data_IF_905112362356
#
_entry.id   IF_905112362356
#
_cell.length_a   1.000
_cell.length_b   1.000
_cell.length_c   1.000
_cell.angle_alpha   90.00
_cell.angle_beta   90.00
_cell.angle_gamma   90.00
#
_symmetry.space_group_name_H-M   'P 1'
#
loop_
_entity.id
_entity.type
_entity.pdbx_description
1 polymer ?
#
# COMPACT_ATOMS: atom_id res chain seq x y z
N UNK A 1 11.90 -65.87 0.90
CA UNK A 1 11.65 -65.07 -0.51
C UNK A 1 10.30 -64.60 -0.42
N UNK A 2 9.68 -65.09 -0.12
CA UNK A 2 7.83 -63.91 -0.10
C UNK A 2 8.20 -62.81 0.60
N UNK A 3 8.68 -62.51 1.37
CA UNK A 3 8.64 -61.36 2.39
C UNK A 3 9.74 -60.38 1.94
N UNK A 4 10.95 -61.41 1.26
CA UNK A 4 11.37 -59.60 0.53
C UNK A 4 10.90 -59.62 -0.56
N UNK A 5 10.53 -60.11 -1.26
CA UNK A 5 9.42 -59.91 -2.35
C UNK A 5 8.09 -59.06 -2.00
N UNK A 6 7.87 -58.86 -0.78
CA UNK A 6 6.91 -57.70 -0.18
C UNK A 6 7.18 -56.91 0.15
N UNK A 7 8.67 -56.66 0.44
CA UNK A 7 9.40 -55.40 0.79
C UNK A 7 10.08 -54.81 -0.54
N UNK A 8 10.18 -55.17 -1.28
CA UNK A 8 10.59 -55.06 -2.69
C UNK A 8 9.59 -54.10 -3.43
N UNK A 9 8.42 -55.00 -3.07
CA UNK A 9 7.05 -54.31 -3.55
C UNK A 9 6.72 -52.60 -3.13
N UNK A 10 6.98 -52.90 -1.77
CA UNK A 10 6.71 -52.05 -0.56
C UNK A 10 7.46 -51.02 -0.99
N UNK A 11 8.69 -51.47 -0.94
CA UNK A 11 9.86 -50.09 -1.43
C UNK A 11 9.65 -49.37 -3.02
N UNK A 12 9.21 -50.50 -4.06
CA UNK A 12 9.00 -49.31 -5.19
C UNK A 12 8.10 -48.92 -5.12
N UNK A 13 6.87 -49.01 -4.45
CA UNK A 13 5.22 -47.74 -4.44
C UNK A 13 6.26 -46.44 -3.84
N UNK A 14 6.90 -46.68 -2.45
CA UNK A 14 7.16 -45.72 -1.30
C UNK A 14 8.52 -44.68 -2.93
N UNK A 15 9.28 -45.48 -3.17
CA UNK A 15 10.27 -44.51 -4.34
C UNK A 15 9.23 -43.80 -5.30
N UNK A 16 8.21 -44.49 -5.64
CA UNK A 16 6.82 -43.62 -6.92
C UNK A 16 6.45 -42.73 -6.60
N UNK A 17 5.99 -42.69 -5.38
CA UNK A 17 5.31 -41.86 -4.76
C UNK A 17 6.31 -40.21 -4.18
N UNK A 18 7.71 -40.93 -4.12
CA UNK A 18 8.37 -40.11 -4.07
C UNK A 18 8.86 -39.58 -5.02
N UNK A 19 9.01 -39.93 -6.41
CA UNK A 19 9.37 -39.42 -7.61
C UNK A 19 8.36 -38.46 -8.32
N UNK A 20 6.93 -38.81 -7.65
CA UNK A 20 6.07 -38.30 -8.03
C UNK A 20 5.88 -36.76 -7.14
N UNK A 21 6.33 -36.63 -6.28
CA UNK A 21 6.25 -35.54 -5.15
C UNK A 21 7.60 -34.53 -6.14
N UNK A 22 8.58 -35.19 -6.14
CA UNK A 22 9.76 -34.40 -6.66
C UNK A 22 9.54 -34.13 -8.36
N UNK A 23 9.34 -34.36 -8.78
CA UNK A 23 8.75 -34.19 -10.53
C UNK A 23 7.31 -32.78 -10.35
N UNK A 24 6.65 -32.97 -9.31
CA UNK A 24 6.02 -32.01 -9.47
C UNK A 24 6.53 -30.56 -8.71
N UNK A 25 7.37 -30.88 -7.71
CA UNK A 25 8.28 -29.77 -7.26
C UNK A 25 8.81 -29.40 -8.17
N UNK A 26 10.01 -29.52 -9.06
CA UNK A 26 10.67 -29.56 -10.21
C UNK A 26 9.59 -28.66 -11.43
N UNK A 27 8.47 -29.47 -11.80
CA UNK A 27 7.46 -28.56 -12.52
C UNK A 27 6.85 -27.62 -12.27
N UNK A 28 7.05 -27.51 -10.99
CA UNK A 28 6.19 -25.85 -10.37
C UNK A 28 7.37 -24.96 -9.92
N UNK A 29 8.57 -25.24 -10.30
CA UNK A 29 9.81 -24.16 -9.61
C UNK A 29 10.03 -22.92 -10.47
N UNK A 30 9.38 -22.49 -11.39
CA UNK A 30 9.15 -21.25 -12.15
C UNK A 30 7.26 -21.03 -11.43
N UNK A 31 6.67 -21.20 -10.84
CA UNK A 31 5.23 -21.19 -10.71
C UNK A 31 5.48 -20.10 -9.01
N UNK A 32 4.89 -18.61 -9.20
CA UNK A 32 4.65 -17.85 -8.31
C UNK A 32 4.20 -18.27 -7.07
N UNK A 33 5.03 -18.40 -5.95
CA UNK A 33 4.23 -18.47 -4.29
C UNK A 33 4.21 -19.70 -4.36
N UNK A 34 4.53 -21.00 -5.23
CA UNK A 34 4.55 -22.40 -5.32
C UNK A 34 5.56 -22.66 -3.74
N UNK A 35 5.21 -23.96 -2.85
CA UNK A 35 5.47 -24.08 -1.84
C UNK A 35 5.54 -25.85 -2.06
N UNK A 36 6.63 -26.02 -2.30
CA UNK A 36 7.54 -27.46 -2.00
C UNK A 36 7.05 -28.17 -0.88
N UNK A 37 6.90 -29.73 -2.01
CA UNK A 37 6.14 -30.66 -0.84
C UNK A 37 7.51 -31.35 -0.56
N UNK A 38 7.14 -32.02 0.89
CA UNK A 38 8.35 -33.27 1.07
C UNK A 38 7.51 -34.30 1.39
N UNK A 39 8.57 -35.40 1.13
CA UNK A 39 8.17 -36.86 1.47
C UNK A 39 8.80 -37.09 2.18
N UNK A 40 8.03 -38.59 3.71
CA UNK A 40 8.19 -38.54 4.67
C UNK A 40 8.28 -39.88 4.64
N UNK A 41 9.51 -41.19 4.88
CA UNK A 41 8.78 -42.56 5.04
C UNK A 41 8.79 -43.08 6.01
N UNK A 42 7.91 -44.09 6.36
CA UNK A 42 8.25 -44.88 8.09
C UNK A 42 8.14 -46.19 7.40
N UNK A 43 8.72 -47.12 8.28
CA UNK A 43 9.04 -48.15 8.08
C UNK A 43 7.48 -49.16 8.04
N UNK A 44 7.42 -49.87 7.62
CA UNK A 44 5.81 -50.78 7.60
C UNK A 44 6.34 -52.01 9.12
N UNK A 45 4.97 -52.96 9.10
CA UNK A 45 4.55 -53.84 9.72
C UNK A 45 5.72 -54.54 10.08
N UNK A 46 5.82 -54.97 11.45
CA UNK A 46 6.88 -56.17 11.69
C UNK A 46 6.39 -57.24 12.19
N UNK A 47 6.65 -58.62 12.01
CA UNK A 47 6.49 -59.92 12.37
C UNK A 47 7.61 -60.56 13.51
N UNK A 48 7.81 -60.71 14.35
CA UNK A 48 8.44 -61.27 15.74
C UNK A 48 8.64 -62.98 15.76
N UNK A 49 9.71 -63.16 15.07
CA UNK A 49 10.57 -64.73 14.61
C UNK A 49 10.64 -65.53 16.19
N UNK A 50 11.08 -64.44 16.84
CA UNK A 50 11.21 -64.72 18.56
C UNK A 50 10.87 -63.71 19.32
N UNK A 51 9.89 -64.06 20.70
CA UNK A 51 9.77 -63.06 21.59
C UNK A 51 10.79 -63.28 22.62
N UNK A 52 10.96 -61.53 22.62
CA UNK A 52 12.23 -61.34 23.98
C UNK A 52 11.78 -62.36 25.33
N UNK A 53 12.51 -62.75 26.03
CA UNK A 53 12.23 -63.61 27.76
C UNK A 53 12.81 -62.44 28.48
N UNK A 54 13.04 -62.38 29.40
CA UNK A 54 13.69 -61.82 30.71
C UNK A 54 14.42 -63.39 30.92
N UNK A 55 15.59 -62.75 31.61
CA UNK A 55 16.38 -63.54 32.23
C UNK A 55 16.19 -63.70 33.53
N UNK A 56 16.46 -65.27 34.16
CA UNK A 56 16.05 -65.68 36.03
C UNK A 56 17.95 -65.19 36.63
N UNK A 57 18.04 -64.56 37.27
CA UNK A 57 18.67 -65.19 38.51
C UNK A 57 18.64 -66.39 38.84
N UNK A 58 18.04 -66.72 39.16
CA UNK A 58 17.90 -68.04 39.93
C UNK A 58 18.81 -69.27 39.39
N UNK A 59 19.38 -70.03 40.52
CA UNK A 59 20.30 -71.15 39.95
C UNK A 59 20.02 -72.26 38.71
N UNK A 60 19.96 -72.56 37.45
CA UNK A 60 19.92 -73.19 37.07
C UNK A 60 18.91 -72.72 35.81
N UNK A 61 18.86 -71.27 35.85
CA UNK A 61 18.07 -70.65 35.10
C UNK A 61 18.76 -70.06 33.48
N UNK A 62 17.80 -69.93 32.16
CA UNK A 62 19.06 -69.43 31.46
C UNK A 62 19.17 -67.63 31.40
N UNK A 63 19.40 -67.24 30.73
CA UNK A 63 19.97 -65.78 30.54
C UNK A 63 18.64 -65.50 29.66
N UNK A 64 18.28 -63.95 29.62
CA UNK A 64 17.44 -63.49 28.60
C UNK A 64 17.85 -63.41 27.41
N UNK A 65 16.85 -63.84 26.50
CA UNK A 65 16.97 -63.53 25.26
C UNK A 65 16.27 -62.27 24.71
N UNK A 66 16.52 -61.45 23.62
CA UNK A 66 16.36 -60.48 22.92
C UNK A 66 14.90 -61.01 21.35
N UNK A 67 14.35 -60.39 21.33
CA UNK A 67 13.56 -60.39 19.99
C UNK A 67 13.82 -59.79 19.27
N UNK A 68 14.08 -61.00 17.97
CA UNK A 68 14.30 -61.19 16.67
C UNK A 68 12.85 -61.13 15.60
N UNK A 69 13.32 -59.85 14.85
CA UNK A 69 11.56 -59.05 14.46
C UNK A 69 12.33 -58.94 12.86
N UNK A 70 11.61 -59.12 11.99
CA UNK A 70 11.70 -59.02 10.56
C UNK A 70 10.76 -57.90 10.02
N UNK A 71 10.71 -56.69 9.39
CA UNK A 71 9.84 -56.28 8.42
C UNK A 71 9.76 -56.44 7.24
N UNK A 72 8.29 -55.85 7.48
CA UNK A 72 7.75 -55.86 5.70
C UNK A 72 8.09 -54.54 4.62
N UNK A 73 9.19 -53.95 5.24
CA UNK A 73 9.78 -52.61 3.78
C UNK A 73 9.21 -51.22 4.43
N UNK A 74 9.17 -50.28 3.37
CA UNK A 74 8.87 -48.85 4.17
C UNK A 74 7.38 -48.57 2.97
N UNK A 75 6.76 -47.55 3.53
CA UNK A 75 5.42 -47.05 3.36
C UNK A 75 5.33 -45.59 3.50
N UNK A 76 4.96 -44.86 2.91
CA UNK A 76 4.56 -43.38 3.20
C UNK A 76 4.20 -43.08 4.83
N UNK A 77 4.53 -42.00 5.19
CA UNK A 77 3.95 -41.76 6.44
C UNK A 77 3.33 -40.43 6.53
N UNK A 78 3.56 -39.18 5.14
CA UNK A 78 3.35 -38.34 4.83
C UNK A 78 3.70 -37.33 4.00
N UNK A 79 3.28 -36.59 3.37
CA UNK A 79 3.11 -35.70 2.00
C UNK A 79 3.17 -34.23 3.13
N UNK A 80 4.37 -33.69 3.12
CA UNK A 80 3.58 -32.24 3.76
C UNK A 80 4.50 -31.03 3.05
N UNK A 81 3.88 -29.63 2.97
CA UNK A 81 4.32 -28.34 2.02
C UNK A 81 5.42 -27.65 3.35
N UNK A 82 6.15 -27.48 2.59
CA UNK A 82 6.87 -26.25 3.42
C UNK A 82 6.72 -25.02 3.24
N UNK A 83 6.14 -24.44 4.27
CA UNK A 83 5.71 -23.05 4.08
C UNK A 83 7.13 -22.39 4.43
N UNK A 84 8.12 -22.12 4.03
CA UNK A 84 9.40 -21.38 3.72
C UNK A 84 9.64 -20.39 2.89
N UNK A 85 9.71 -18.93 3.03
CA UNK A 85 9.65 -17.80 2.80
C UNK A 85 10.30 -18.76 1.47
N UNK A 86 10.16 -18.07 0.08
CA UNK A 86 10.74 -18.23 -1.46
C UNK A 86 11.49 -16.92 -1.36
N UNK A 87 12.91 -16.58 -2.75
CA UNK A 87 13.42 -16.26 -2.96
C UNK A 87 12.44 -14.78 -3.71
N UNK A 88 12.78 -13.70 -2.93
CA UNK A 88 12.07 -12.13 -3.70
C UNK A 88 12.46 -12.01 -5.16
N UNK A 89 11.99 -11.87 -6.14
CA UNK A 89 12.11 -11.59 -7.80
C UNK A 89 11.30 -10.15 -7.91
N UNK A 90 12.17 -9.18 -8.46
CA UNK A 90 11.59 -8.14 -8.93
C UNK A 90 10.62 -8.42 -10.35
N UNK A 91 9.86 -7.35 -9.85
CA UNK A 91 8.59 -7.14 -11.09
C UNK A 91 8.42 -5.87 -11.57
N UNK A 92 7.80 -5.86 -12.39
CA UNK A 92 8.09 -4.55 -13.35
C UNK A 92 6.72 -3.91 -13.11
N UNK A 93 5.34 -4.93 -12.52
CA UNK A 93 4.16 -4.10 -12.10
C UNK A 93 4.36 -3.63 -10.48
N UNK A 94 4.20 -2.23 -10.00
CA UNK A 94 3.91 -2.08 -9.00
C UNK A 94 2.78 -2.69 -8.10
N UNK A 95 1.88 -3.16 -7.84
CA UNK A 95 1.02 -3.56 -7.70
C UNK A 95 1.29 -5.39 -7.03
N UNK A 96 2.38 -5.91 -8.21
CA UNK A 96 2.39 -7.14 -7.15
C UNK A 96 3.47 -7.09 -6.06
N UNK A 97 2.84 -8.17 -5.21
CA UNK A 97 3.72 -7.69 -4.29
C UNK A 97 3.80 -9.59 -3.54
N UNK A 98 5.01 -9.40 -2.69
CA UNK A 98 5.29 -11.04 -2.26
C UNK A 98 4.99 -10.38 -0.39
N UNK A 99 4.70 -11.68 0.55
CA UNK A 99 5.02 -11.69 2.28
C UNK A 99 6.42 -12.04 2.37
N UNK A 100 7.18 -11.20 2.82
CA UNK A 100 8.15 -11.88 3.68
C UNK A 100 7.86 -12.68 5.20
N UNK A 101 8.00 -13.46 5.15
CA UNK A 101 7.88 -14.07 6.67
C UNK A 101 6.49 -14.71 6.58
N UNK A 102 5.67 -15.34 7.56
CA UNK A 102 4.42 -15.90 7.78
C UNK A 102 3.25 -15.45 7.26
N UNK A 103 2.56 -15.78 6.70
CA UNK A 103 0.68 -15.53 6.50
C UNK A 103 0.55 -15.69 5.11
N UNK A 104 -0.66 -15.30 4.80
CA UNK A 104 -1.51 -15.64 3.61
C UNK A 104 -2.10 -13.94 2.96
N UNK A 105 -2.16 -13.77 1.96
CA UNK A 105 -3.19 -12.82 1.41
C UNK A 105 -4.73 -13.74 1.60
N UNK A 106 -6.13 -12.90 1.86
CA UNK A 106 -7.33 -12.90 1.79
C UNK A 106 -7.69 -13.16 0.76
N UNK A 107 -8.14 -13.95 -0.56
CA UNK A 107 -9.08 -13.56 -1.40
C UNK A 107 -10.31 -14.55 -1.61
N UNK A 108 -10.67 -14.06 -2.87
CA UNK A 108 -11.93 -15.00 -2.57
C UNK A 108 -13.08 -14.25 -3.74
N UNK A 109 -14.33 -15.07 -3.95
CA UNK A 109 -15.83 -14.30 -4.28
C UNK A 109 -16.27 -13.35 -3.48
N UNK A 110 -17.04 -12.16 -3.86
CA UNK A 110 -17.59 -11.14 -3.05
C UNK A 110 -18.56 -11.68 -1.98
N UNK A 111 -17.94 -11.31 -0.64
CA UNK A 111 -18.93 -11.28 0.43
C UNK A 111 -19.29 -10.21 0.83
N UNK A 112 -20.92 -9.87 1.03
CA UNK A 112 -21.50 -8.56 0.88
C UNK A 112 -21.37 -8.08 2.30
N UNK A 113 -20.89 -6.84 2.66
CA UNK A 113 -20.48 -6.21 3.89
C UNK A 113 -19.24 -6.89 4.41
N UNK A 114 -19.01 -6.19 5.90
CA UNK A 114 -17.68 -6.82 6.53
C UNK A 114 -17.59 -8.00 7.51
N UNK A 115 -16.32 -8.46 7.91
CA UNK A 115 -16.33 -9.68 9.19
C UNK A 115 -15.64 -9.42 9.59
N UNK A 116 -15.24 -10.21 10.68
CA UNK A 116 -14.38 -10.42 11.14
C UNK A 116 -13.54 -11.34 11.52
N UNK A 117 -14.18 -12.92 11.53
CA UNK A 117 -13.79 -14.03 11.05
C UNK A 117 -13.52 -14.74 10.27
N UNK A 118 -12.77 -14.75 9.64
CA UNK A 118 -11.95 -15.54 8.21
C UNK A 118 -12.17 -17.10 8.22
N UNK A 119 -12.13 -18.08 8.98
CA UNK A 119 -12.76 -19.50 9.23
C UNK A 119 -13.72 -19.40 8.39
N UNK A 120 -14.65 -18.71 9.13
CA UNK A 120 -16.66 -19.09 8.76
C UNK A 120 -16.78 -18.38 6.92
N UNK A 121 -15.59 -17.77 6.26
CA UNK A 121 -16.11 -16.62 5.74
C UNK A 121 -16.35 -17.50 4.20
N UNK A 122 -15.66 -18.60 4.11
CA UNK A 122 -15.34 -19.39 3.06
C UNK A 122 -14.61 -18.93 1.76
N UNK A 123 -13.74 -18.34 2.24
CA UNK A 123 -12.66 -17.44 1.23
C UNK A 123 -11.27 -18.33 1.44
N UNK A 124 -10.97 -17.75 0.08
CA UNK A 124 -9.43 -19.05 0.36
C UNK A 124 -8.62 -17.91 0.25
N UNK A 125 -7.34 -18.36 0.60
CA UNK A 125 -5.94 -17.98 1.18
C UNK A 125 -5.01 -18.11 -0.06
N UNK A 126 -4.20 -16.95 -0.50
CA UNK A 126 -2.84 -17.71 -1.69
C UNK A 126 -1.91 -16.56 -1.33
N UNK A 127 -0.84 -17.39 -1.57
CA UNK A 127 0.31 -16.84 -1.30
C UNK A 127 1.29 -15.63 -2.73
N UNK A 128 0.16 -16.01 -3.50
CA UNK A 128 0.48 -15.11 -4.90
C UNK A 128 -0.06 -13.73 -4.71
N UNK A 129 0.92 -12.70 -5.10
CA UNK A 129 0.46 -11.37 -4.75
C UNK A 129 0.52 -10.68 -6.06
N UNK A 130 -0.45 -11.02 -7.40
CA UNK A 130 -0.25 -10.63 -8.58
C UNK A 130 -1.93 -9.48 -8.45
N UNK A 131 -1.83 -8.48 -8.20
CA UNK A 131 -3.35 -7.81 -7.93
C UNK A 131 -3.05 -6.61 -9.09
N UNK A 132 -4.35 -6.88 -9.71
CA UNK A 132 -5.19 -5.60 -10.35
C UNK A 132 -6.23 -4.92 -9.82
N UNK A 133 -6.71 -3.73 -10.48
CA UNK A 133 -7.77 -3.41 -10.19
C UNK A 133 -8.75 -3.64 -11.48
N UNK A 134 -9.97 -3.79 -11.24
CA UNK A 134 -11.16 -4.21 -12.19
C UNK A 134 -12.15 -2.99 -12.37
N UNK A 135 -12.79 -2.72 -13.42
CA UNK A 135 -13.63 -1.91 -13.91
C UNK A 135 -14.39 -1.40 -13.14
N UNK A 136 -15.05 -2.09 -12.18
CA UNK A 136 -15.48 -1.48 -11.19
C UNK A 136 -14.96 -0.85 -9.57
N UNK A 137 -13.25 -0.76 -9.81
CA UNK A 137 -12.41 -0.16 -9.03
C UNK A 137 -12.29 -1.31 -7.91
N UNK A 138 -12.05 -2.67 -7.77
CA UNK A 138 -12.03 -3.66 -6.67
C UNK A 138 -10.71 -3.96 -7.27
N UNK A 139 -10.08 -4.47 -6.02
CA UNK A 139 -8.63 -5.20 -5.87
C UNK A 139 -9.22 -6.16 -6.53
N UNK A 140 -8.73 -6.96 -6.98
CA UNK A 140 -8.32 -8.75 -7.88
C UNK A 140 -7.34 -8.98 -8.12
N UNK A 141 -7.36 -10.50 -7.84
CA UNK A 141 -6.20 -11.01 -8.11
C UNK A 141 -5.79 -11.72 -9.54
N UNK A 142 -4.87 -12.32 -9.93
CA UNK A 142 -5.27 -12.63 -11.48
C UNK A 142 -6.00 -13.79 -12.22
N UNK A 143 -6.89 -14.76 -10.86
CA UNK A 143 -7.83 -15.10 -11.54
C UNK A 143 -9.52 -14.78 -10.84
N UNK A 144 -9.48 -13.29 -10.83
CA UNK A 144 -10.36 -12.72 -10.55
C UNK A 144 -11.45 -13.19 -9.65
N UNK A 145 -10.67 -13.15 -8.59
CA UNK A 145 -10.81 -13.38 -7.32
C UNK A 145 -10.42 -11.92 -6.48
N UNK A 146 -11.51 -11.62 -5.41
CA UNK A 146 -11.47 -10.41 -4.41
C UNK A 146 -10.28 -10.31 -3.63
N UNK A 147 -10.01 -9.15 -3.46
CA UNK A 147 -8.81 -9.39 -2.28
C UNK A 147 -9.24 -8.22 -1.03
N UNK A 148 -9.38 -9.01 0.05
CA UNK A 148 -9.21 -8.40 1.01
C UNK A 148 -8.58 -7.90 1.72
N UNK A 149 -9.16 -6.86 2.83
CA UNK A 149 -8.00 -5.89 3.55
C UNK A 149 -9.19 -4.99 4.83
N UNK A 150 -8.28 -4.29 4.69
CA UNK A 150 -8.37 -3.05 5.78
C UNK A 150 -9.45 -1.87 5.07
N UNK A 151 -10.84 -2.31 4.52
CA UNK A 151 -11.15 -0.36 3.97
C UNK A 151 -10.72 0.86 4.62
N UNK A 152 -10.42 1.91 3.79
CA UNK A 152 -10.57 2.78 4.48
C UNK A 152 -12.05 3.58 4.83
N UNK A 153 -12.12 4.55 5.76
CA UNK A 153 -13.33 4.35 6.49
C UNK A 153 -13.70 5.82 5.57
N UNK A 154 -14.99 5.85 5.04
CA UNK A 154 -15.07 7.05 4.13
C UNK A 154 -15.07 8.63 4.74
N UNK A 155 -14.36 9.48 3.75
CA UNK A 155 -14.07 10.91 4.39
C UNK A 155 -12.67 10.83 4.92
N UNK A 156 -11.89 9.53 5.05
CA UNK A 156 -10.50 9.90 5.56
C UNK A 156 -9.74 9.58 3.84
N UNK A 157 -8.19 9.26 4.61
CA UNK A 157 -7.22 9.03 3.05
C UNK A 157 -7.54 10.05 2.25
N UNK A 158 -8.23 11.12 2.23
CA UNK A 158 -8.76 12.30 1.52
C UNK A 158 -7.25 12.91 1.10
N UNK A 159 -6.07 13.05 -0.67
CA UNK A 159 -5.62 13.84 0.06
C UNK A 159 -5.72 15.60 0.23
N UNK A 160 -4.57 16.02 0.40
CA UNK A 160 -4.95 18.06 0.18
C UNK A 160 -5.72 18.39 -0.85
N UNK A 161 -7.14 18.54 -0.83
CA UNK A 161 -6.97 19.56 -2.12
C UNK A 161 -6.73 20.40 -2.01
N UNK A 162 -6.89 21.28 -3.36
CA UNK A 162 -6.65 22.52 -3.53
C UNK A 162 -8.09 22.83 -3.40
N UNK A 163 -9.07 23.99 -3.10
CA UNK A 163 -10.35 23.82 -3.34
C UNK A 163 -10.44 24.99 -4.32
N UNK A 164 -11.13 24.45 -5.19
CA UNK A 164 -12.13 25.10 -6.26
C UNK A 164 -11.58 25.98 -7.13
N UNK A 165 -11.56 26.07 -8.68
CA UNK A 165 -10.39 26.68 -9.36
C UNK A 165 -9.42 27.74 -8.59
N UNK A 166 -8.36 27.70 -8.66
CA UNK A 166 -7.34 28.96 -7.48
C UNK A 166 -7.54 30.01 -8.07
N UNK A 167 -8.67 30.30 -7.23
CA UNK A 167 -9.33 31.90 -7.53
C UNK A 167 -7.98 32.93 -6.84
N UNK A 168 -7.69 34.24 -7.67
CA UNK A 168 -7.21 35.05 -7.05
C UNK A 168 -7.36 35.47 -5.71
N UNK A 169 -6.72 36.06 -5.31
CA UNK A 169 -6.97 36.88 -3.60
C UNK A 169 -7.05 38.45 -4.10
N UNK A 170 -8.09 38.65 -3.57
CA UNK A 170 -8.70 40.17 -3.26
C UNK A 170 -8.93 40.22 -1.93
N UNK A 171 -8.23 42.01 -1.37
CA UNK A 171 -8.64 42.18 -0.31
C UNK A 171 -8.99 43.82 -0.64
N UNK A 172 -10.22 44.13 0.41
CA UNK A 172 -10.32 45.82 0.20
C UNK A 172 -10.04 46.24 1.50
N UNK A 173 -9.17 47.07 1.29
CA UNK A 173 -8.79 47.97 2.73
C UNK A 173 -9.64 49.35 2.22
N UNK A 174 -10.35 50.22 3.60
CA UNK A 174 -10.51 51.90 3.67
C UNK A 174 -9.52 52.51 4.19
N UNK A 175 -9.20 53.58 2.91
CA UNK A 175 -8.02 54.38 3.49
C UNK A 175 -8.85 55.65 3.46
N UNK A 176 -8.17 56.25 4.20
CA UNK A 176 -8.45 57.74 4.96
C UNK A 176 -7.61 59.01 4.37
N UNK A 177 -8.03 60.00 3.90
CA UNK A 177 -6.56 60.91 3.58
C UNK A 177 -7.64 62.21 4.49
N UNK A 178 -7.08 63.17 5.35
CA UNK A 178 -7.11 64.00 5.70
C UNK A 178 -6.34 65.37 4.82
N UNK A 179 -7.09 66.30 4.28
CA UNK A 179 -6.61 67.35 3.30
C UNK A 179 -5.37 68.19 4.07
N UNK A 180 -4.64 68.55 3.97
CA UNK A 180 -3.32 69.50 4.74
C UNK A 180 -4.00 70.45 4.71
N UNK A 181 -3.87 71.11 5.89
CA UNK A 181 -4.24 72.78 6.03
C UNK A 181 -3.47 73.84 5.53
N UNK A 182 -4.19 74.37 4.64
CA UNK A 182 -3.43 75.48 3.53
C UNK A 182 -3.10 76.55 4.81
N UNK A 183 -2.12 76.49 5.22
CA UNK A 183 -0.87 77.69 5.42
C UNK A 183 -0.81 78.58 4.08
N UNK A 184 -0.36 79.86 3.68
CA UNK A 184 -0.14 80.50 2.79
C UNK A 184 0.96 80.92 2.22
N UNK A 185 1.24 79.27 1.60
CA UNK A 185 2.44 78.71 0.86
C UNK A 185 1.81 77.32 0.27
N UNK A 186 1.30 77.14 -0.87
CA UNK A 186 0.75 76.09 -0.87
C UNK A 186 1.88 75.01 -1.17
N UNK A 187 2.17 74.02 -0.42
CA UNK A 187 3.38 72.80 -0.63
C UNK A 187 2.87 72.34 -1.83
N UNK A 188 3.13 71.34 -2.52
CA UNK A 188 2.80 70.30 -3.48
C UNK A 188 1.93 69.02 -2.65
N UNK A 189 0.86 68.70 -3.09
CA UNK A 189 0.17 67.97 -2.35
C UNK A 189 0.68 66.66 -2.45
N UNK A 190 0.46 65.54 -1.37
CA UNK A 190 1.15 64.72 -0.78
C UNK A 190 0.05 63.54 -0.63
N UNK A 191 0.34 62.14 -1.20
CA UNK A 191 -0.82 61.21 -0.64
C UNK A 191 0.80 60.42 -0.07
N UNK A 192 -0.10 59.82 1.06
CA UNK A 192 0.68 58.72 2.14
C UNK A 192 -0.12 57.70 2.50
N UNK A 193 -0.12 56.72 2.14
CA UNK A 193 -0.85 55.46 1.94
C UNK A 193 0.67 54.19 2.88
N UNK A 194 -0.01 54.13 4.16
CA UNK A 194 1.14 53.57 5.00
C UNK A 194 2.48 54.19 4.83
N UNK A 195 3.69 53.98 4.52
CA UNK A 195 4.71 53.98 4.08
C UNK A 195 5.37 54.89 3.24
N UNK A 196 4.34 55.03 2.32
CA UNK A 196 4.80 55.40 0.89
C UNK A 196 3.92 56.53 0.80
N UNK A 197 5.07 57.72 0.60
CA UNK A 197 4.61 59.21 0.23
C UNK A 197 4.60 59.81 -1.44
N UNK A 198 4.07 59.75 -1.48
CA UNK A 198 3.95 60.33 -3.27
C UNK A 198 3.20 61.67 -3.18
N UNK A 199 4.18 62.71 -3.79
CA UNK A 199 3.78 64.20 -4.29
C UNK A 199 3.48 64.26 -5.40
N UNK A 200 1.92 64.79 -5.37
CA UNK A 200 1.11 64.96 -6.65
C UNK A 200 1.33 66.22 -7.53
N UNK A 201 1.12 66.34 -8.76
CA UNK A 201 1.45 67.24 -9.86
C UNK A 201 0.11 68.15 -9.28
N UNK A 202 -0.81 67.94 -8.77
CA UNK A 202 -1.87 68.94 -8.56
C UNK A 202 -2.55 69.09 -7.25
N UNK A 203 -3.41 70.03 -7.04
CA UNK A 203 -3.97 70.09 -5.34
C UNK A 203 -5.18 69.86 -5.64
N UNK A 204 -5.77 68.62 -4.75
CA UNK A 204 -6.86 68.28 -4.63
C UNK A 204 -8.13 69.33 -3.87
N UNK A 205 -8.83 69.70 -5.12
CA UNK A 205 -9.99 70.32 -4.62
C UNK A 205 -11.47 69.82 -4.24
N UNK A 206 -11.60 68.76 -5.47
CA UNK A 206 -12.80 68.01 -5.90
C UNK A 206 -12.66 66.74 -5.93
N UNK A 207 -13.58 65.68 -5.62
CA UNK A 207 -13.92 64.05 -5.76
C UNK A 207 -13.01 63.82 -6.88
N UNK A 208 -13.03 64.18 -8.03
CA UNK A 208 -12.37 63.94 -9.39
C UNK A 208 -10.75 64.48 -9.16
N UNK A 209 -10.33 65.39 -8.76
CA UNK A 209 -9.19 65.35 -8.35
C UNK A 209 -8.16 64.48 -7.05
N UNK A 210 -9.01 64.20 -6.61
CA UNK A 210 -8.72 62.86 -5.48
C UNK A 210 -8.84 61.50 -6.39
N UNK A 211 -9.72 60.86 -6.81
CA UNK A 211 -9.16 59.93 -7.69
C UNK A 211 -7.98 60.15 -8.76
N UNK A 212 -7.92 61.05 -9.68
CA UNK A 212 -6.66 61.05 -10.29
C UNK A 212 -5.37 60.67 -9.59
N UNK A 213 -5.45 61.63 -8.10
CA UNK A 213 -4.15 61.45 -7.44
C UNK A 213 -4.17 60.15 -6.25
N UNK A 214 -4.97 59.23 -6.61
CA UNK A 214 -5.01 57.84 -5.80
C UNK A 214 -4.78 57.27 -7.20
N UNK A 215 -4.89 57.86 -8.98
CA UNK A 215 -4.44 56.78 -9.49
C UNK A 215 -2.89 57.04 -9.95
N UNK A 216 -2.83 58.36 -9.85
CA UNK A 216 -1.01 58.61 -9.64
C UNK A 216 -0.46 57.72 -8.96
N UNK A 217 -0.77 58.07 -7.34
CA UNK A 217 0.01 56.97 -6.21
C UNK A 217 -0.24 55.49 -6.73
N UNK A 218 -1.23 54.88 -7.54
CA UNK A 218 -1.32 53.35 -7.94
C UNK A 218 -0.03 53.04 -9.10
N UNK A 219 -0.50 54.06 -10.05
CA UNK A 219 0.76 54.18 -11.06
C UNK A 219 1.86 54.32 -10.83
N UNK A 220 2.21 55.54 -9.70
CA UNK A 220 3.51 55.42 -9.23
C UNK A 220 4.14 54.03 -8.58
N UNK A 221 3.88 53.36 -7.72
CA UNK A 221 3.82 52.29 -6.98
C UNK A 221 4.10 51.12 -8.67
N UNK A 222 3.02 50.85 -8.97
CA UNK A 222 2.89 49.59 -9.45
C UNK A 222 4.38 49.78 -10.37
N UNK A 223 4.58 50.95 -11.15
CA UNK A 223 5.52 51.30 -11.92
C UNK A 223 6.72 50.57 -11.53
N UNK A 224 7.39 49.56 -12.68
CA UNK A 224 8.75 48.50 -12.03
C UNK A 224 9.93 49.59 -11.95
N UNK A 225 9.71 50.51 -12.50
CA UNK A 225 11.27 51.73 -12.34
C UNK A 225 11.20 52.31 -10.96
N UNK A 226 9.96 52.34 -10.31
CA UNK A 226 10.30 52.48 -9.18
C UNK A 226 10.78 51.54 -8.00
N UNK A 227 10.66 50.25 -7.97
CA UNK A 227 10.75 49.14 -7.27
C UNK A 227 12.07 48.59 -7.61
N UNK A 228 12.79 49.06 -6.48
CA UNK A 228 14.14 48.62 -6.72
C UNK A 228 14.24 48.16 -5.00
N UNK A 229 14.86 47.21 -4.77
CA UNK A 229 15.03 46.19 -3.44
C UNK A 229 16.46 47.49 -3.07
N UNK A 230 16.24 47.73 -1.36
CA UNK A 230 17.37 48.46 -0.91
C UNK A 230 17.52 49.92 -1.55
N UNK A 231 16.44 50.78 -1.66
CA UNK A 231 16.32 52.21 -1.98
C UNK A 231 15.12 52.44 -0.89
N UNK A 232 15.81 53.86 0.14
CA UNK A 232 14.97 54.22 0.42
C UNK A 232 13.89 55.06 0.40
N UNK A 233 13.73 55.46 -0.82
CA UNK A 233 12.75 56.16 -1.81
C UNK A 233 12.15 55.37 -2.59
N UNK A 234 12.41 54.03 -2.62
CA UNK A 234 11.98 52.95 -3.80
C UNK A 234 10.41 52.03 -3.15
N UNK A 235 9.64 51.88 -4.32
CA UNK A 235 8.86 51.02 -3.31
C UNK A 235 9.11 49.60 -3.15
N UNK A 236 8.36 48.73 -2.51
CA UNK A 236 8.79 47.48 -2.35
C UNK A 236 7.97 46.56 -3.57
N UNK A 237 8.84 45.92 -4.00
CA UNK A 237 9.08 44.53 -5.24
C UNK A 237 7.65 43.85 -5.08
N UNK A 238 7.21 43.63 -3.68
CA UNK A 238 5.54 43.03 -3.33
C UNK A 238 4.76 43.91 -4.52
N UNK A 239 5.02 44.94 -4.78
CA UNK A 239 3.68 45.80 -5.63
C UNK A 239 3.72 45.46 -6.94
N UNK A 240 4.39 44.60 -7.39
CA UNK A 240 4.89 43.72 -8.89
C UNK A 240 3.94 42.59 -8.84
N UNK A 241 3.71 42.23 -7.85
CA UNK A 241 2.68 40.79 -7.81
C UNK A 241 1.62 40.84 -7.54
N UNK A 242 0.61 41.99 -7.50
CA UNK A 242 -0.48 42.37 -7.15
C UNK A 242 -1.00 43.40 -8.01
N UNK A 243 -2.24 43.56 -8.88
CA UNK A 243 -2.81 44.59 -8.95
C UNK A 243 -3.64 45.61 -8.33
N UNK A 244 -3.35 46.60 -8.13
CA UNK A 244 -4.32 47.71 -7.18
C UNK A 244 -5.59 48.52 -7.76
N UNK A 245 -6.42 48.56 -7.62
CA UNK A 245 -7.67 49.42 -8.28
C UNK A 245 -7.75 50.10 -6.86
N UNK A 246 -9.08 50.96 -7.12
CA UNK A 246 -9.63 51.31 -6.18
C UNK A 246 -11.19 51.88 -6.47
N UNK A 247 -12.24 51.78 -5.26
CA UNK A 247 -13.76 52.54 -5.77
C UNK A 247 -13.88 53.07 -4.23
N UNK A 248 -14.97 54.27 -4.45
CA UNK A 248 -15.80 55.06 -3.60
C UNK A 248 -15.35 56.05 -3.06
N UNK A 249 -14.63 56.67 -3.60
CA UNK A 249 -13.70 58.22 -3.50
C UNK A 249 -14.84 58.98 -2.60
N UNK A 250 -14.89 59.23 -1.16
CA UNK A 250 -15.81 60.04 -0.94
C UNK A 250 -15.46 61.21 0.03
N UNK A 251 -16.16 62.32 -0.11
CA UNK A 251 -15.47 63.59 1.16
C UNK A 251 -16.40 63.25 2.00
N UNK A 252 -15.71 63.29 3.27
CA UNK A 252 -16.49 63.63 5.27
C UNK A 252 -15.87 64.87 5.27
N UNK A 253 -16.95 66.15 6.11
CA UNK A 253 -16.71 66.90 6.37
C UNK A 253 -17.28 68.05 5.98
N UNK A 254 -18.02 69.29 6.34
CA UNK A 254 -18.72 70.68 6.08
C UNK A 254 -17.51 71.93 5.66
N UNK A 255 -16.11 71.73 6.92
CA UNK A 255 -15.46 73.00 6.69
C UNK A 255 -13.82 71.97 6.38
N UNK A 256 -12.97 72.86 6.14
CA UNK A 256 -12.16 72.02 5.89
C UNK A 256 -11.15 72.14 7.39
N UNK A 257 -10.13 71.23 7.02
CA UNK A 257 -9.68 70.30 6.88
C UNK A 257 -10.72 69.24 6.43
N UNK A 258 -10.77 69.11 5.04
CA UNK A 258 -11.66 67.88 4.64
C UNK A 258 -10.90 65.88 4.81
N UNK A 259 -11.55 65.41 4.76
CA UNK A 259 -11.38 63.55 5.43
C UNK A 259 -11.81 63.29 4.37
N UNK A 260 -10.94 62.33 3.17
CA UNK A 260 -11.45 61.89 2.13
C UNK A 260 -11.21 60.32 2.36
N UNK A 261 -12.59 59.25 1.87
CA UNK A 261 -12.57 57.95 1.65
C UNK A 261 -12.38 57.85 1.14
N UNK A 262 -11.54 56.48 0.51
CA UNK A 262 -11.76 55.57 -0.90
C UNK A 262 -11.43 53.82 -0.47
N UNK A 263 -12.14 53.13 -1.43
CA UNK A 263 -11.42 51.73 -0.86
C UNK A 263 -10.71 51.38 -1.73
N UNK A 264 -9.43 50.68 -1.24
CA UNK A 264 -8.68 50.30 -1.89
C UNK A 264 -8.52 48.93 -2.27
N UNK A 265 -8.73 48.61 -3.43
CA UNK A 265 -8.77 47.24 -4.01
C UNK A 265 -7.42 46.14 -4.43
N UNK A 266 -7.09 45.20 -3.35
CA UNK A 266 -5.80 44.97 -3.89
C UNK A 266 -6.23 43.47 -4.03
N UNK A 267 -5.47 42.76 -5.60
CA UNK A 267 -5.88 41.49 -6.51
C UNK A 267 -4.49 41.23 -6.30
N UNK A 268 -4.33 39.93 -5.93
CA UNK A 268 -2.64 39.42 -6.75
C UNK A 268 -2.81 38.87 -7.66
N UNK A 269 -1.56 38.67 -9.00
CA UNK A 269 -1.73 38.47 -10.48
C UNK A 269 -1.66 36.96 -10.05
N UNK A 270 -0.61 36.06 -8.89
CA UNK A 270 -1.17 34.82 -9.25
C UNK A 270 -1.92 34.23 -8.30
N UNK A 271 -1.86 32.68 -8.34
CA UNK A 271 -3.57 32.16 -8.01
C UNK A 271 -2.50 31.37 -7.13
N UNK A 272 -3.76 30.74 -6.23
CA UNK A 272 -4.05 29.82 -5.40
C UNK A 272 -2.79 30.36 -4.01
N UNK A 273 -2.25 29.54 -3.05
CA UNK A 273 -1.75 30.00 -2.10
C UNK A 273 -0.51 31.05 -1.97
N UNK A 274 0.40 31.24 -3.18
CA UNK A 274 1.10 32.43 -3.60
C UNK A 274 0.30 33.92 -3.12
N UNK A 275 -1.13 33.04 -3.96
CA UNK A 275 -1.74 34.47 -4.10
C UNK A 275 -2.44 35.17 -2.55
N UNK A 276 -2.71 34.58 -1.23
CA UNK A 276 -2.79 35.20 0.12
C UNK A 276 -1.64 36.05 0.59
N UNK A 277 -0.47 35.43 0.75
CA UNK A 277 0.90 36.29 0.90
C UNK A 277 1.44 37.10 0.20
N UNK A 278 1.19 37.67 -1.09
CA UNK A 278 1.53 38.94 -1.95
C UNK A 278 0.66 39.70 -1.66
N UNK A 279 -0.93 39.29 -1.19
CA UNK A 279 -1.53 40.26 -0.93
C UNK A 279 -1.56 40.92 0.62
N UNK A 280 -1.06 39.89 1.36
CA UNK A 280 -0.80 40.46 2.93
C UNK A 280 0.13 41.07 2.82
N UNK A 281 1.13 41.14 2.48
CA UNK A 281 2.90 41.71 2.43
C UNK A 281 1.91 42.93 2.19
N UNK A 282 1.51 43.32 0.77
CA UNK A 282 0.83 44.49 0.57
C UNK A 282 0.01 45.04 1.89
N UNK A 283 -0.84 44.50 1.95
CA UNK A 283 -1.74 44.64 3.20
C UNK A 283 -0.72 45.67 4.45
N UNK A 284 0.59 45.03 4.71
CA UNK A 284 1.37 44.80 6.10
C UNK A 284 1.92 45.92 5.47
N UNK A 285 2.23 46.67 4.41
CA UNK A 285 2.72 47.73 3.81
C UNK A 285 2.16 48.88 3.74
N UNK A 286 0.78 48.75 3.34
CA UNK A 286 -0.19 49.85 3.48
C UNK A 286 -0.89 50.08 4.86
N UNK A 287 -0.15 49.39 5.95
CA UNK A 287 -0.76 49.28 7.14
C UNK A 287 -2.75 49.47 7.22
N UNK A 288 -3.45 48.90 6.34
CA UNK A 288 -4.56 48.99 6.78
C UNK A 288 -5.23 47.75 7.02
N UNK A 289 -6.49 48.24 7.46
CA UNK A 289 -7.46 46.75 8.20
C UNK A 289 -8.58 46.81 6.99
N UNK A 290 -8.12 45.09 6.62
CA UNK A 290 -9.19 44.81 5.58
C UNK A 290 -10.59 44.63 5.93
N UNK A 291 -11.36 44.75 5.21
CA UNK A 291 -12.67 44.62 5.41
C UNK A 291 -12.97 42.76 5.31
N UNK A 292 -12.81 42.28 6.10
CA UNK A 292 -13.40 40.45 5.83
C UNK A 292 -14.27 39.93 5.44
N UNK A 293 -15.01 40.96 5.53
CA UNK A 293 -16.45 40.55 4.75
C UNK A 293 -16.45 40.69 3.21
N UNK A 294 -15.13 41.29 2.86
CA UNK A 294 -15.38 41.21 1.06
C UNK A 294 -14.04 40.78 0.87
N UNK A 295 -13.45 40.06 1.92
CA UNK A 295 -12.05 38.98 1.26
C UNK A 295 -12.60 38.22 0.76
N UNK A 296 -11.75 37.93 -0.89
CA UNK A 296 -11.98 36.78 -1.42
C UNK A 296 -10.63 36.09 -1.56
N UNK A 297 -10.38 34.74 -0.75
CA UNK A 297 -8.97 34.02 -0.45
C UNK A 297 -8.88 33.50 -1.92
N UNK A 298 -7.78 33.26 -2.25
CA UNK A 298 -6.96 32.69 -3.39
C UNK A 298 -7.53 31.07 -3.57
N UNK A 299 -7.05 30.49 -2.22
CA UNK A 299 -7.07 29.18 -1.66
C UNK A 299 -7.11 28.64 -0.36
N UNK A 300 -8.50 27.97 -0.13
CA UNK A 300 -8.73 27.33 1.72
C UNK A 300 -8.09 26.08 0.80
N UNK A 301 -6.62 25.62 1.31
CA UNK A 301 -6.24 24.39 1.46
C UNK A 301 -7.01 23.45 2.54
N UNK A 302 -7.76 22.68 2.10
CA UNK A 302 -8.47 22.07 2.88
C UNK A 302 -7.14 20.59 3.15
N UNK A 303 -6.88 21.12 4.63
CA UNK A 303 -5.81 19.97 5.16
C UNK A 303 -6.05 18.26 4.53
N UNK A 304 -5.43 17.36 3.97
CA UNK A 304 -5.48 16.11 4.19
C UNK A 304 -5.87 15.26 4.72
N UNK A 305 -7.06 14.44 5.02
CA UNK A 305 -7.44 13.78 5.95
C UNK A 305 -6.58 12.54 6.41
N UNK A 306 -5.86 12.07 7.05
CA UNK A 306 -5.05 10.61 7.24
C UNK A 306 -6.18 9.82 7.30
N UNK A 307 -5.46 8.70 6.64
CA UNK A 307 -6.36 7.39 6.46
C UNK A 307 -6.60 6.79 7.67
N UNK A 308 -8.02 6.80 7.93
CA UNK A 308 -8.58 5.48 8.79
C UNK A 308 -9.02 4.06 8.34
N UNK A 309 -8.36 3.44 9.03
CA UNK A 309 -8.58 1.83 8.65
C UNK A 309 -9.51 1.13 9.12
N UNK A 310 -10.74 0.67 8.22
CA UNK A 310 -11.49 -0.33 9.36
C UNK A 310 -10.85 -1.27 9.87
N UNK A 311 -11.10 -1.96 11.37
CA UNK A 311 -11.04 -3.07 12.15
C UNK A 311 -11.66 -4.24 11.81
N UNK A 312 -12.63 -4.19 10.60
CA UNK A 312 -13.07 -5.07 10.16
C UNK A 312 -12.78 -5.58 8.56
N UNK A 313 -12.82 -6.56 8.31
CA UNK A 313 -12.20 -7.50 7.04
C UNK A 313 -12.98 -6.74 5.66
N UNK A 314 -12.97 -6.47 4.84
CA UNK A 314 -13.49 -5.89 3.67
C UNK A 314 -12.98 -6.29 1.98
N UNK A 315 -13.84 -6.06 1.11
CA UNK A 315 -13.31 -6.25 -0.25
C UNK A 315 -12.42 -4.45 -0.97
N UNK A 316 -11.21 -4.34 -0.97
CA UNK A 316 -11.03 -3.59 -1.46
C UNK A 316 -11.29 -3.07 -2.49
N UNK A 317 -11.99 -1.78 -2.11
CA UNK A 317 -12.20 -0.52 -3.42
C UNK A 317 -11.95 0.34 -3.00
N UNK A 318 -11.82 1.12 -4.76
CA UNK A 318 -11.19 2.81 -4.82
C UNK A 318 -12.59 3.53 -4.00
N UNK A 319 -12.10 4.44 -3.07
CA UNK A 319 -12.66 4.88 -2.66
C UNK A 319 -13.69 6.00 -3.54
N UNK A 320 -14.89 6.57 -3.45
CA UNK A 320 -15.28 7.67 -4.14
C UNK A 320 -14.99 8.92 -3.31
N UNK A 321 -15.06 10.22 -4.61
CA UNK A 321 -14.82 11.86 -4.30
C UNK A 321 -16.14 11.96 -3.49
N UNK A 322 -16.15 12.39 -2.16
CA UNK A 322 -16.71 12.92 -1.94
C UNK A 322 -17.69 14.39 -2.21
N UNK A 323 -17.14 14.73 -3.38
CA UNK A 323 -17.42 15.76 -4.09
C UNK A 323 -18.22 15.48 -5.27
N UNK A 324 -18.10 14.44 -5.94
CA UNK A 324 -18.78 13.95 -7.16
C UNK A 324 -20.26 12.58 -6.79
N UNK A 325 -19.19 11.94 -5.41
CA UNK A 325 -20.24 10.70 -5.32
C UNK A 325 -19.35 9.71 -5.81
N UNK A 326 -18.88 9.41 -7.27
CA UNK A 326 -18.37 8.81 -8.31
C UNK A 326 -16.85 7.57 -7.57
N UNK A 327 -15.98 6.72 -8.02
CA UNK A 327 -15.23 6.72 -7.82
C UNK A 327 -13.77 7.41 -8.19
N UNK A 328 -13.39 7.67 -7.65
CA UNK A 328 -11.87 8.39 -8.10
C UNK A 328 -11.26 7.69 -9.17
N UNK A 329 -10.72 8.55 -10.61
CA UNK A 329 -10.20 7.86 -11.72
C UNK A 329 -8.58 7.86 -11.36
N UNK A 330 -7.93 6.57 -10.90
CA UNK A 330 -6.82 6.50 -10.85
C UNK A 330 -5.36 6.10 -11.62
N UNK A 331 -4.77 6.24 -11.81
CA UNK A 331 -4.08 5.89 -12.62
C UNK A 331 -3.20 5.19 -12.47
N UNK A 332 -2.37 5.42 -11.54
CA UNK A 332 -0.98 4.36 -11.13
C UNK A 332 -1.34 4.27 -9.78
N UNK A 333 -0.97 2.70 -9.55
CA UNK A 333 -1.24 2.44 -8.39
C UNK A 333 0.11 1.34 -7.71
N UNK A 334 0.10 1.52 -6.34
CA UNK A 334 1.49 0.59 -6.18
C UNK A 334 0.92 0.45 -4.75
N UNK A 335 1.85 -0.60 -3.45
CA UNK A 335 1.75 -1.24 -2.60
C UNK A 335 2.72 -0.95 -1.85
N UNK A 336 2.24 -0.60 -0.55
CA UNK A 336 4.07 0.04 0.27
C UNK A 336 4.06 -1.31 1.27
N UNK A 337 5.49 -0.87 1.62
CA UNK A 337 5.77 -2.34 2.41
C UNK A 337 5.13 -2.34 3.95
N UNK A 338 3.97 -1.75 4.49
CA UNK A 338 2.78 -1.62 5.34
C UNK A 338 1.71 -1.82 4.95
N UNK A 339 1.49 -2.61 3.53
CA UNK A 339 0.27 -3.16 3.09
C UNK A 339 -0.36 -2.13 2.13
N UNK A 340 0.09 -0.51 2.43
CA UNK A 340 -1.27 0.18 1.86
C UNK A 340 -0.84 0.40 0.46
N UNK A 341 -2.15 0.12 -0.35
CA UNK A 341 -2.52 0.51 -1.06
C UNK A 341 -2.64 1.65 -1.71
N UNK A 342 -2.44 2.13 -2.67
CA UNK A 342 -2.49 4.02 -3.14
C UNK A 342 -2.56 3.67 -4.72
N UNK A 343 -3.26 4.92 -5.01
CA UNK A 343 -3.69 5.14 -6.58
C UNK A 343 -2.68 6.64 -6.92
N UNK A 344 -2.62 7.00 -7.72
CA UNK A 344 -2.46 8.37 -8.20
C UNK A 344 -3.58 9.11 -8.96
N UNK A 345 -4.49 10.43 -8.20
CA UNK A 345 -5.02 10.83 -9.75
C UNK A 345 -4.48 11.57 -10.85
N UNK A 346 -5.08 12.33 -11.68
CA UNK A 346 -4.72 13.09 -12.23
C UNK A 346 -4.23 13.96 -11.75
N UNK A 347 -4.55 14.51 -10.77
CA UNK A 347 -3.62 16.02 -10.39
C UNK A 347 -2.29 15.75 -9.55
N UNK A 348 -1.67 14.14 -9.94
CA UNK A 348 -0.74 13.45 -9.14
C UNK A 348 -0.43 13.12 -7.41
N UNK A 349 -1.93 13.43 -6.77
CA UNK A 349 -2.37 13.64 -5.62
C UNK A 349 -1.97 12.23 -5.26
N UNK A 350 -1.75 11.47 -4.06
CA UNK A 350 -1.91 9.98 -3.69
C UNK A 350 -3.19 9.73 -2.83
N UNK A 351 -3.96 8.90 -3.36
CA UNK A 351 -5.23 8.45 -2.68
C UNK A 351 -5.26 7.06 -2.34
N UNK A 352 -5.40 7.32 -0.72
CA UNK A 352 -5.28 5.69 -0.36
C UNK A 352 -6.56 4.60 -0.18
N UNK A 353 -6.12 3.56 -1.35
CA UNK A 353 -7.38 2.56 -1.41
C UNK A 353 -8.16 2.07 0.06
N UNK A 354 -6.68 0.93 0.34
CA UNK A 354 -7.16 0.64 1.85
C UNK A 354 -5.51 0.11 1.96
N UNK A 355 -5.38 -0.89 3.03
CA UNK A 355 -4.52 -1.67 3.49
C UNK A 355 -4.63 -3.50 3.39
N UNK A 356 -3.97 -4.19 2.80
CA UNK A 356 -3.81 -5.44 2.21
C UNK A 356 -3.85 -6.15 3.62
N UNK A 357 -4.70 -7.15 3.92
CA UNK A 357 -4.75 -8.17 5.27
C UNK A 357 -4.07 -9.16 5.09
N UNK A 358 -3.14 -9.36 5.88
CA UNK A 358 -2.70 -10.38 5.82
C UNK A 358 -2.98 -11.46 7.69
N UNK A 359 -3.27 -12.94 6.77
CA UNK A 359 -4.20 -14.20 7.88
C UNK A 359 -2.75 -15.19 8.05
N UNK A 360 -2.71 -14.70 9.41
CA UNK A 360 -1.94 -16.47 9.89
C UNK A 360 -2.83 -16.80 10.46
N UNK A 361 -2.09 -18.34 10.23
CA UNK A 361 -2.64 -19.51 10.44
C UNK A 361 -1.88 -20.23 11.34
N UNK A 362 -1.89 -20.87 12.67
CA UNK A 362 -1.82 -21.15 13.70
C UNK A 362 -0.51 -22.31 12.77
N UNK A 363 -1.61 -23.95 12.09
CA UNK A 363 -0.69 -24.64 11.75
C UNK A 363 -1.11 -24.86 10.01
N UNK A 364 -0.12 -24.18 9.83
CA UNK A 364 -0.07 -24.34 8.19
C UNK A 364 -0.13 -25.30 6.97
N UNK A 365 -0.16 -26.50 7.56
CA UNK A 365 -0.13 -27.85 7.24
C UNK A 365 -1.17 -28.34 6.98
N UNK A 366 -2.24 -27.77 7.57
CA UNK A 366 -3.74 -27.92 7.68
C UNK A 366 -4.52 -27.62 6.95
N UNK A 367 -3.96 -26.72 5.76
CA UNK A 367 -4.13 -26.11 4.68
C UNK A 367 -4.78 -27.12 4.04
N UNK A 368 -5.69 -26.81 3.23
CA UNK A 368 -5.82 -27.92 1.64
C UNK A 368 -5.92 -26.74 0.41
N UNK A 369 -5.16 -27.85 -0.62
CA UNK A 369 -4.63 -26.76 -1.25
C UNK A 369 -5.39 -27.24 -2.78
N UNK A 370 -6.29 -25.66 -2.73
CA UNK A 370 -7.62 -26.16 -4.10
C UNK A 370 -7.08 -25.65 -5.67
N UNK A 371 -8.11 -25.31 -6.71
CA UNK A 371 -7.00 -25.13 -7.73
C UNK A 371 -6.40 -23.84 -8.01
N UNK A 372 -5.75 -24.20 -8.75
CA UNK A 372 -4.60 -23.08 -8.78
C UNK A 372 -3.57 -22.56 -7.70
N UNK A 373 -3.49 -21.69 -7.06
CA UNK A 373 -2.44 -21.27 -6.09
C UNK A 373 -3.28 -21.41 -4.94
N UNK A 374 -4.65 -21.53 -5.08
CA UNK A 374 -5.46 -21.19 -3.44
C UNK A 374 -5.26 -22.23 -2.36
N UNK A 375 -5.24 -21.38 -0.84
CA UNK A 375 -5.58 -22.63 0.11
C UNK A 375 -6.92 -22.71 0.39
N UNK A 376 -7.44 -23.70 0.81
CA UNK A 376 -8.55 -23.89 2.12
C UNK A 376 -8.12 -23.60 2.95
N UNK A 377 -9.02 -23.53 4.06
CA UNK A 377 -8.36 -23.49 5.91
C UNK A 377 -9.26 -24.81 5.95
N UNK A 378 -8.36 -25.78 6.58
CA UNK A 378 -8.89 -26.99 6.41
C UNK A 378 -9.49 -27.06 7.86
N UNK A 379 -10.00 -28.16 8.61
CA UNK A 379 -10.81 -28.34 9.97
C UNK A 379 -9.09 -28.35 10.79
N UNK A 380 -7.90 -28.73 10.56
CA UNK A 380 -6.48 -29.12 10.93
C UNK A 380 -6.14 -27.69 11.23
N UNK A 381 -6.16 -27.02 10.77
CA UNK A 381 -5.78 -25.46 10.35
C UNK A 381 -5.54 -25.09 11.71
N UNK A 382 -6.33 -25.04 12.66
CA UNK A 382 -5.82 -24.25 14.37
C UNK A 382 -6.58 -22.86 13.96
N UNK A 383 -6.25 -22.22 14.72
CA UNK A 383 -6.89 -20.51 14.71
C UNK A 383 -6.39 -20.15 13.77
N UNK A 384 -7.32 -18.78 13.14
CA UNK A 384 -6.83 -18.29 12.53
C UNK A 384 -6.98 -16.68 12.18
N UNK A 385 -6.21 -15.70 12.25
CA UNK A 385 -6.34 -14.59 12.93
C UNK A 385 -6.06 -13.79 11.41
N UNK A 386 -6.63 -12.71 11.46
CA UNK A 386 -6.11 -11.12 10.27
C UNK A 386 -5.45 -10.60 11.24
N UNK A 387 -4.23 -10.05 10.52
CA UNK A 387 -3.46 -8.89 10.90
C UNK A 387 -2.68 -7.66 9.93
N UNK A 388 -2.53 -6.75 10.46
CA UNK A 388 -1.97 -5.73 9.60
C UNK A 388 -0.98 -6.23 9.03
N UNK A 389 -0.12 -5.67 8.10
CA UNK A 389 1.37 -6.27 7.75
C UNK A 389 2.24 -5.46 8.40
N UNK A 390 3.47 -5.91 8.95
CA UNK A 390 4.55 -5.43 9.87
C UNK A 390 4.25 -5.51 11.06
N UNK A 391 2.70 -6.61 11.41
CA UNK A 391 2.41 -6.58 12.71
C UNK A 391 2.71 -8.00 13.13
N UNK A 392 3.82 -8.50 14.42
CA UNK A 392 3.76 -9.65 15.07
C UNK A 392 2.69 -10.65 15.37
N UNK A 393 1.91 -11.69 15.21
CA UNK A 393 2.89 -12.48 14.03
C UNK A 393 3.10 -12.34 12.32
N UNK A 394 2.54 -11.68 11.78
CA UNK A 394 2.59 -11.37 10.59
C UNK A 394 3.79 -10.72 10.09
N UNK A 395 4.01 -11.33 8.24
CA UNK A 395 4.73 -11.09 8.16
C UNK A 395 4.60 -8.98 7.70
N UNK A 396 5.89 -8.79 6.31
CA UNK A 396 5.76 -7.73 6.40
C UNK A 396 5.34 -7.74 4.71
N UNK A 397 4.73 -7.30 3.98
CA UNK A 397 5.11 -6.70 2.34
C UNK A 397 6.06 -6.25 1.57
N UNK A 398 6.40 -6.70 0.35
CA UNK A 398 7.68 -6.63 0.07
C UNK A 398 6.72 -5.82 -1.89
N UNK A 399 6.45 -4.60 -2.00
CA UNK A 399 6.17 -4.23 -3.37
C UNK A 399 6.68 -4.42 -4.62
N UNK A 400 6.00 -4.50 -5.68
CA UNK A 400 7.20 -4.41 -6.49
C UNK A 400 8.28 -5.94 -6.88
N UNK A 401 7.55 -7.29 -5.79
CA UNK A 401 8.62 -8.27 -6.17
C UNK A 401 7.47 -9.55 -6.12
N UNK A 402 7.66 -10.49 -6.87
CA UNK A 402 6.55 -11.56 -6.31
C UNK A 402 7.63 -12.70 -5.75
N UNK A 403 7.10 -14.12 -5.15
CA UNK A 403 7.47 -14.80 -4.19
C UNK A 403 7.83 -15.55 -4.93
N UNK A 404 9.46 -15.90 -5.40
CA UNK A 404 9.54 -17.74 -6.36
C UNK A 404 9.27 -18.70 -5.57
N UNK A 405 9.28 -19.79 -6.37
CA UNK A 405 9.32 -20.99 -5.69
C UNK A 405 10.55 -21.53 -4.85
N UNK A 406 10.37 -22.04 -3.25
CA UNK A 406 10.81 -22.52 -2.44
C UNK A 406 11.63 -23.69 -2.55
N UNK A 407 11.81 -24.29 -3.84
CA UNK A 407 12.19 -25.22 -4.37
C UNK A 407 14.17 -25.55 -5.25
N UNK A 408 14.72 -25.91 -4.72
CA UNK A 408 15.95 -26.10 -4.84
C UNK A 408 16.57 -27.44 -6.17
N UNK A 409 16.30 -26.87 -7.22
CA UNK A 409 16.53 -27.72 -8.08
C UNK A 409 17.62 -28.84 -8.50
N UNK A 410 18.71 -28.29 -7.48
CA UNK A 410 19.89 -29.28 -7.40
C UNK A 410 19.76 -30.46 -6.33
N UNK A 411 19.14 -30.06 -5.24
CA UNK A 411 18.54 -30.81 -4.54
C UNK A 411 17.68 -31.87 -5.20
N UNK A 412 16.54 -31.00 -5.86
CA UNK A 412 15.86 -32.48 -6.02
C UNK A 412 15.97 -33.03 -7.38
N UNK A 413 16.97 -32.85 -7.92
CA UNK A 413 17.73 -33.57 -9.25
C UNK A 413 18.17 -34.79 -8.40
N UNK A 414 19.23 -34.35 -7.26
CA UNK A 414 19.74 -35.43 -6.56
C UNK A 414 18.91 -36.22 -6.10
N UNK A 415 17.64 -36.18 -5.41
CA UNK A 415 16.92 -37.05 -5.44
C UNK A 415 16.09 -37.63 -6.07
N UNK A 416 16.22 -37.17 -7.61
CA UNK A 416 15.54 -38.05 -8.26
C UNK A 416 16.74 -39.21 -8.52
N UNK A 417 17.97 -38.75 -8.93
CA UNK A 417 18.97 -39.73 -8.76
C UNK A 417 18.87 -40.97 -7.85
N UNK A 418 19.07 -40.54 -6.51
CA UNK A 418 18.74 -41.76 -5.18
C UNK A 418 17.64 -42.35 -5.64
N UNK A 419 16.30 -41.53 -5.49
CA UNK A 419 15.00 -42.15 -5.60
C UNK A 419 15.26 -43.30 -6.82
N UNK A 420 15.29 -43.01 -8.03
CA UNK A 420 15.78 -43.83 -9.22
C UNK A 420 16.52 -45.01 -9.05
N UNK A 421 17.54 -45.05 -8.38
CA UNK A 421 18.91 -46.03 -8.22
C UNK A 421 18.00 -46.88 -7.03
N UNK A 422 16.89 -46.48 -5.81
CA UNK A 422 16.32 -46.85 -5.28
C UNK A 422 15.32 -47.77 -5.80
N UNK A 423 14.46 -47.18 -6.78
CA UNK A 423 13.57 -48.06 -7.27
C UNK A 423 14.24 -49.51 -8.33
N UNK A 424 15.23 -49.00 -8.64
CA UNK A 424 16.19 -49.97 -9.89
C UNK A 424 16.31 -51.47 -8.73
N UNK A 425 17.47 -50.75 -7.28
CA UNK A 425 17.39 -52.18 -6.32
C UNK A 425 16.08 -52.50 -6.20
N UNK A 426 15.11 -52.26 -5.91
CA UNK A 426 14.25 -52.62 -5.44
C UNK A 426 13.52 -53.88 -6.14
N UNK A 427 13.68 -53.00 -7.61
CA UNK A 427 13.02 -54.26 -8.59
C UNK A 427 14.13 -55.13 -8.98
N UNK A 428 15.25 -55.16 -8.84
CA UNK A 428 16.45 -56.10 -9.01
C UNK A 428 15.89 -57.45 -8.06
N UNK A 429 15.82 -56.85 -6.71
CA UNK A 429 15.15 -57.74 -5.55
C UNK A 429 14.25 -58.80 -6.01
N UNK A 430 13.22 -58.13 -6.70
CA UNK A 430 12.06 -58.99 -6.84
C UNK A 430 12.59 -59.84 -8.35
N UNK A 431 13.20 -59.02 -9.63
CA UNK A 431 13.86 -60.42 -10.31
C UNK A 431 14.38 -61.56 -9.46
N UNK A 432 15.78 -61.06 -8.79
CA UNK A 432 16.51 -62.23 -8.25
C UNK A 432 15.76 -63.29 -7.72
N UNK A 433 14.51 -62.76 -6.74
CA UNK A 433 14.04 -63.53 -6.30
C UNK A 433 12.94 -64.69 -6.73
N UNK A 434 12.44 -64.05 -8.10
CA UNK A 434 11.44 -64.69 -8.93
C UNK A 434 12.27 -65.93 -9.71
N UNK A 435 13.44 -65.33 -9.90
CA UNK A 435 14.87 -66.21 -10.55
C UNK A 435 14.81 -67.42 -9.76
N UNK A 436 15.28 -66.92 -8.49
CA UNK A 436 15.33 -68.38 -7.21
C UNK A 436 14.24 -69.33 -7.36
N UNK A 437 12.99 -68.49 -7.41
CA UNK A 437 11.61 -69.60 -7.25
C UNK A 437 11.80 -69.90 -8.08
N UNK A 438 11.89 -69.92 -9.58
CA UNK A 438 11.73 -70.81 -10.78
C UNK A 438 12.99 -72.06 -10.26
N UNK A 439 13.99 -71.38 -10.13
CA UNK A 439 14.99 -72.77 -10.08
C UNK A 439 14.30 -74.10 -9.18
N UNK A 440 14.07 -73.24 -8.05
CA UNK A 440 13.04 -74.07 -6.73
C UNK A 440 12.06 -75.09 -7.03
N UNK A 441 11.21 -74.30 -8.47
CA UNK A 441 10.23 -75.10 -9.55
C UNK A 441 10.64 -75.91 -9.99
N UNK A 442 11.93 -75.76 -10.96
CA UNK A 442 13.11 -76.99 -11.88
C UNK A 442 13.27 -77.60 -10.63
N UNK A 443 14.48 -77.44 -9.17
CA UNK A 443 14.81 -78.59 -8.85
C UNK A 443 13.33 -79.39 -8.40
N UNK A 444 12.37 -79.27 -7.95
CA UNK A 444 11.20 -80.40 -7.43
C UNK A 444 10.83 -81.18 -8.42
N UNK A 445 11.00 -81.27 -10.17
CA UNK A 445 10.79 -81.95 -11.12
C UNK A 445 12.16 -82.92 -11.39
#
# INVERSE_FOLDING_TARGET
MVRSMIAGVAGLRAHQSKMDVIGNNIANVNTWGFKGYSYNFKDSMYTNSLNSSGGSVLAGASGGRNASQVGYGSQLSSISNVFETGAPSPSANPMDCMIDGTGFFLVGTMVNGSFSNVADSGLNLSRVGIFRVDENGYLVDDQRSYVYGYAVQEGTGIPETPATAASKTMKEIPITFTEPVTGANPAPAKISIGNIEVELSGKIKSESQMEDAIQEWVTYVTNSKNQKPGNPNGVDEAFSKVTIDFDGVGRTGTAAPYTWTAQLKITSVTTGEDSDQNVDDIVAIVKGTPDDSKTVKGATWTPGISAIYSDQLSTLKIPNDPNTGLPYDLKNYSISADGTVTGVDDLNRPIVIGKVAIVSVQNPNGLEKTSGYYYKIGENAGEVTHEQPNTSPAGYIMGSNLEMANVDLANEFSNIITTQRGFQANSKIITVTDEMLQELVNMKR
#
